data_IF_950456634544
#
_entry.id   IF_950456634544
#
_cell.length_a   1.000
_cell.length_b   1.000
_cell.length_c   1.000
_cell.angle_alpha   90.00
_cell.angle_beta   90.00
_cell.angle_gamma   90.00
#
_symmetry.space_group_name_H-M   'P 1'
#
loop_
_entity.id
_entity.type
_entity.pdbx_description
1 polymer ?
#
# COMPACT_ATOMS: atom_id res chain seq x y z
N UNK A 1 12.92 3.98 -0.91
CA UNK A 1 11.38 4.51 -0.80
C UNK A 1 10.37 4.19 0.68
N UNK A 2 10.27 5.39 1.23
CA UNK A 2 9.68 5.15 2.80
C UNK A 2 8.20 4.38 2.61
N UNK A 3 8.00 3.50 2.21
CA UNK A 3 6.56 2.52 2.26
C UNK A 3 6.71 1.44 3.91
N UNK A 4 6.57 1.93 5.35
CA UNK A 4 6.55 0.97 5.66
C UNK A 4 5.75 -0.10 5.93
N UNK A 5 6.10 -1.24 5.89
CA UNK A 5 5.44 -2.40 6.13
C UNK A 5 4.92 -3.04 7.43
N UNK A 6 3.80 -3.50 7.85
CA UNK A 6 4.15 -4.01 9.38
C UNK A 6 3.17 -5.74 8.81
N UNK A 7 3.53 -6.25 9.57
CA UNK A 7 2.90 -7.94 9.80
C UNK A 7 1.86 -7.83 10.90
N UNK A 8 1.13 -8.53 10.92
CA UNK A 8 0.11 -9.35 11.78
C UNK A 8 -0.65 -10.83 11.42
N UNK A 9 0.09 -11.55 12.20
CA UNK A 9 -0.56 -12.41 11.57
C UNK A 9 -0.34 -13.03 10.05
N UNK A 10 -1.00 -13.53 9.52
CA UNK A 10 -1.07 -13.75 7.42
C UNK A 10 -0.96 -12.03 7.12
N UNK A 11 -1.87 -11.19 7.36
CA UNK A 11 -1.99 -10.15 7.33
C UNK A 11 -0.63 -9.03 6.61
N UNK A 12 -0.51 -7.83 5.77
CA UNK A 12 0.42 -7.22 5.54
C UNK A 12 -0.07 -5.82 6.02
N UNK A 13 0.05 -4.80 6.34
CA UNK A 13 -0.39 -3.74 6.16
C UNK A 13 0.68 -2.30 6.17
N UNK A 14 0.58 -1.53 4.61
CA UNK A 14 1.85 -0.87 3.80
C UNK A 14 0.76 0.95 4.60
N UNK A 15 2.26 1.18 4.89
CA UNK A 15 1.89 3.23 5.05
C UNK A 15 2.59 3.69 4.30
N UNK A 16 2.49 4.53 3.93
CA UNK A 16 3.43 5.49 3.28
C UNK A 16 2.61 7.24 3.09
N UNK A 17 3.19 7.86 3.70
CA UNK A 17 3.16 8.99 3.94
C UNK A 17 3.88 10.17 2.74
N UNK A 18 2.81 10.99 2.46
CA UNK A 18 3.60 11.93 1.36
C UNK A 18 3.76 13.55 2.51
N UNK A 19 4.41 13.86 2.71
CA UNK A 19 4.34 15.51 3.49
C UNK A 19 5.07 16.14 2.27
N UNK A 20 4.71 16.15 1.32
CA UNK A 20 5.21 17.52 0.49
C UNK A 20 4.39 18.04 -0.24
N UNK A 21 4.48 18.91 -0.89
CA UNK A 21 3.12 19.75 -1.45
C UNK A 21 2.82 19.31 -3.35
N UNK A 22 3.39 18.30 -3.76
CA UNK A 22 3.19 17.14 -4.72
C UNK A 22 3.30 16.20 -4.96
N UNK A 23 2.11 15.79 -6.07
CA UNK A 23 2.30 14.19 -5.42
C UNK A 23 3.18 13.29 -5.87
N UNK A 24 3.27 11.91 -5.38
CA UNK A 24 4.14 11.27 -5.27
C UNK A 24 3.25 9.84 -5.80
N UNK A 25 4.10 9.62 -6.29
CA UNK A 25 3.80 7.67 -7.09
C UNK A 25 4.59 6.77 -6.11
N UNK A 26 4.32 5.58 -5.32
CA UNK A 26 5.34 5.06 -4.53
C UNK A 26 4.36 3.42 -5.32
N UNK A 27 5.55 2.80 -5.28
CA UNK A 27 5.08 1.04 -5.94
C UNK A 27 5.55 0.56 -4.61
N UNK A 28 4.07 -0.48 -4.10
CA UNK A 28 4.05 -1.09 -3.51
C UNK A 28 4.04 -2.45 -4.14
N UNK A 29 4.97 -3.16 -2.43
CA UNK A 29 5.33 -4.55 -3.20
C UNK A 29 5.49 -5.73 -2.52
N UNK A 30 4.74 -6.66 -2.20
CA UNK A 30 4.13 -7.89 -1.68
C UNK A 30 5.43 -8.39 -1.12
N UNK A 31 5.60 -9.25 -0.04
CA UNK A 31 6.57 -9.77 0.46
C UNK A 31 6.11 -11.30 -0.93
N UNK A 32 7.89 -11.83 -1.01
CA UNK A 32 8.30 -13.25 -1.74
C UNK A 32 7.16 -14.27 -0.81
N UNK A 33 6.53 -14.55 -2.53
CA UNK A 33 5.86 -16.05 -2.53
C UNK A 33 4.46 -15.56 -1.81
N UNK A 34 3.99 -14.22 -1.04
CA UNK A 34 2.55 -13.51 -0.86
C UNK A 34 2.08 -13.29 -2.21
N UNK A 35 0.82 -13.78 -2.30
CA UNK A 35 -0.60 -12.96 -3.17
C UNK A 35 -1.47 -12.64 -2.65
N UNK A 36 -2.09 -11.76 -2.37
CA UNK A 36 -2.81 -11.84 -1.18
C UNK A 36 -4.34 -11.81 -2.08
N UNK A 37 -5.14 -12.37 -1.52
CA UNK A 37 -6.68 -12.68 -1.64
C UNK A 37 -6.98 -11.39 -1.55
N UNK A 38 -6.83 -10.71 -0.68
CA UNK A 38 -7.53 -8.89 -1.16
C UNK A 38 -6.30 -8.12 -0.65
N UNK A 39 -6.41 -6.96 -1.14
CA UNK A 39 -5.41 -6.14 -0.74
C UNK A 39 -6.55 -4.53 -1.02
N UNK A 40 -6.61 -3.58 0.44
CA UNK A 40 -7.65 -2.99 -0.02
C UNK A 40 -7.08 -1.19 0.50
N UNK A 41 -6.91 -0.38 -0.12
CA UNK A 41 -6.66 1.21 0.23
C UNK A 41 -7.86 1.27 1.17
N UNK A 42 -7.42 1.46 2.62
CA UNK A 42 -8.53 2.67 3.53
C UNK A 42 -9.01 3.14 3.37
N UNK A 43 -8.96 4.46 2.31
CA UNK A 43 -9.26 5.72 2.45
C UNK A 43 -10.37 5.76 0.99
N UNK A 44 -10.03 4.83 -0.15
CA UNK A 44 -10.30 4.64 -1.68
C UNK A 44 -11.03 3.55 -1.26
N UNK A 45 -11.11 2.89 -0.97
CA UNK A 45 -11.41 1.53 -1.01
C UNK A 45 -11.14 0.50 -2.20
N UNK A 46 -10.06 1.49 -3.14
CA UNK A 46 -9.75 0.29 -3.99
C UNK A 46 -8.59 -1.04 -3.83
N UNK A 47 -9.17 -2.00 -4.83
CA UNK A 47 -9.04 -3.09 -4.76
C UNK A 47 -7.77 -3.30 -5.85
N UNK A 48 -7.09 -4.20 -4.76
CA UNK A 48 -5.40 -4.92 -5.57
C UNK A 48 -5.04 -6.11 -5.73
N UNK A 49 -6.08 -6.59 -5.00
CA UNK A 49 -5.93 -8.55 -4.73
C UNK A 49 -5.65 -9.54 -6.31
N UNK A 50 -4.65 -10.45 -6.02
CA UNK A 50 -3.89 -11.35 -7.22
C UNK A 50 -2.54 -10.86 -7.19
N UNK A 51 -2.01 -9.63 -6.81
CA UNK A 51 -1.18 -8.63 -7.37
C UNK A 51 0.05 -8.71 -6.74
N UNK A 52 1.53 -9.24 -7.14
CA UNK A 52 2.54 -8.85 -6.23
C UNK A 52 2.79 -7.88 -6.75
N UNK A 53 2.33 -6.97 -6.82
CA UNK A 53 2.78 -5.53 -6.57
C UNK A 53 1.94 -4.36 -7.73
N UNK A 54 1.65 -2.97 -7.37
CA UNK A 54 1.04 -2.17 -7.63
C UNK A 54 1.45 -0.87 -7.50
N UNK A 55 1.35 0.22 -8.36
CA UNK A 55 1.47 1.72 -7.75
C UNK A 55 0.49 2.31 -7.19
N UNK A 56 0.44 3.07 -6.30
CA UNK A 56 -0.49 4.35 -6.13
C UNK A 56 0.36 5.50 -5.65
N UNK A 57 -0.66 6.67 -6.43
CA UNK A 57 -0.31 7.92 -5.99
C UNK A 57 -1.19 8.79 -5.19
N UNK A 58 0.14 9.28 -4.32
CA UNK A 58 -0.55 9.75 -2.67
C UNK A 58 -0.55 11.33 -3.08
N UNK A 59 -2.28 12.02 -3.13
CA UNK A 59 -1.60 13.39 -2.83
C UNK A 59 -0.74 14.37 -2.29
N UNK A 60 -0.86 15.55 -2.21
CA UNK A 60 0.12 15.84 -1.71
C UNK A 60 -0.63 16.36 0.65
N UNK A 61 0.38 16.16 0.85
CA UNK A 61 0.29 16.01 2.70
C UNK A 61 -1.25 14.90 3.08
N UNK A 62 -0.79 13.66 2.33
CA UNK A 62 -1.56 12.56 2.33
C UNK A 62 -1.09 11.43 2.94
N UNK A 63 -1.73 10.25 3.07
CA UNK A 63 -1.32 8.73 3.59
C UNK A 63 -1.83 8.02 3.01
N UNK A 64 -1.50 7.14 2.34
CA UNK A 64 -1.85 6.01 1.82
C UNK A 64 -1.53 4.45 2.87
N UNK A 65 -2.87 3.80 3.00
CA UNK A 65 -2.76 2.83 4.28
C UNK A 65 -3.50 1.50 3.40
N UNK A 66 -2.70 0.55 3.20
CA UNK A 66 -3.08 -0.24 2.49
C UNK A 66 -3.21 -1.80 3.56
N UNK A 67 -4.32 -2.38 3.26
CA UNK A 67 -4.05 -3.89 4.02
C UNK A 67 -4.09 -5.10 2.80
N UNK A 68 -3.44 -6.02 3.43
CA UNK A 68 -3.40 -6.78 2.08
C UNK A 68 -2.95 -8.53 3.00
N UNK A 69 -4.18 -9.04 2.38
CA UNK A 69 -4.54 -10.90 3.04
C UNK A 69 -4.90 -11.80 2.27
#
# INVERSE_FOLDING_TARGET
ENVRIFKDGDSYLYLAINPTISPKTVEIKMPQGFLPQSCVNFYTGEKHGGKSSFSATIPPQDVLLVEAK
#
